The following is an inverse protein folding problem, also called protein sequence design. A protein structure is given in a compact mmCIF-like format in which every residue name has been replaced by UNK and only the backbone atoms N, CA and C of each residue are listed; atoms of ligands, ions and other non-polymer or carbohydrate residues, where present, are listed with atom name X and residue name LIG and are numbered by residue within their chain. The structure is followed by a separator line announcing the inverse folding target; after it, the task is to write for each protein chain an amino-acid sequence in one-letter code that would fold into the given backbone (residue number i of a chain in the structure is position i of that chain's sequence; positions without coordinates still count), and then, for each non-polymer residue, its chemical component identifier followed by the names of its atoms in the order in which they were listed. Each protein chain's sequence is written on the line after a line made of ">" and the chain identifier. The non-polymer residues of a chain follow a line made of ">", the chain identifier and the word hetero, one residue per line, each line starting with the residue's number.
data_IF_115247709019
#
_entry.id   IF_115247709019
#
_cell.length_a   1.000
_cell.length_b   1.000
_cell.length_c   1.000
_cell.angle_alpha   90.00
_cell.angle_beta   90.00
_cell.angle_gamma   90.00
#
_symmetry.space_group_name_H-M   'P 1'
#
loop_
_entity.id
_entity.type
_entity.pdbx_description
1 polymer ?
#
# COMPACT_ATOMS: atom_id res chain seq x y z
N UNK A 1 -13.05 -9.87 -8.37
CA UNK A 1 -12.88 -9.70 -6.85
C UNK A 1 -12.19 -8.63 -6.72
N UNK A 2 -10.83 -9.21 -7.48
CA UNK A 2 -9.91 -7.81 -6.79
C UNK A 2 -9.57 -6.43 -7.68
N UNK A 3 -10.55 -6.50 -8.97
CA UNK A 3 -10.49 -5.33 -10.15
C UNK A 3 -11.88 -4.74 -9.89
N UNK A 4 -12.65 -5.34 -8.99
CA UNK A 4 -13.96 -4.42 -8.32
C UNK A 4 -13.18 -3.50 -6.50
N UNK A 5 -12.40 -4.27 -6.19
CA UNK A 5 -11.94 -3.88 -4.77
C UNK A 5 -10.89 -3.10 -5.22
N UNK A 6 -9.97 -2.75 -6.44
CA UNK A 6 -9.30 -1.43 -7.20
C UNK A 6 -10.31 -0.22 -7.01
N UNK A 7 -11.37 -0.37 -7.51
CA UNK A 7 -12.46 0.60 -7.79
C UNK A 7 -12.93 1.74 -6.79
N UNK A 8 -13.17 0.82 -5.41
CA UNK A 8 -14.34 0.93 -4.06
C UNK A 8 -13.12 -0.04 -2.99
N UNK A 9 -12.02 0.36 -2.53
CA UNK A 9 -11.58 -0.66 -1.49
C UNK A 9 -12.19 -0.01 -0.21
N UNK A 10 -13.18 -1.52 0.51
CA UNK A 10 -13.68 -1.24 1.41
C UNK A 10 -13.57 -2.41 2.77
N UNK A 11 -13.01 -1.84 3.71
CA UNK A 11 -12.72 -3.36 4.66
C UNK A 11 -13.66 -4.72 5.07
N UNK A 12 -15.21 -3.86 5.12
CA UNK A 12 -16.13 -3.91 5.31
C UNK A 12 -16.65 -5.72 4.76
N UNK A 13 -16.65 -4.99 3.01
CA UNK A 13 -16.84 -5.86 1.81
C UNK A 13 -16.11 -6.96 1.26
N UNK A 14 -14.61 -6.60 1.57
CA UNK A 14 -14.13 -7.39 0.75
C UNK A 14 -12.49 -7.84 2.27
N UNK A 15 -12.81 -9.44 2.47
CA UNK A 15 -11.20 -9.59 3.00
C UNK A 15 -9.91 -9.66 3.21
N UNK A 16 -9.34 -9.48 3.81
CA UNK A 16 -8.11 -9.06 4.10
C UNK A 16 -6.96 -9.22 2.72
N UNK A 17 -6.88 -10.99 2.30
CA UNK A 17 -6.13 -10.98 0.69
C UNK A 17 -6.64 -10.54 -0.02
N UNK A 18 -7.81 -9.92 -0.29
CA UNK A 18 -7.96 -9.34 -1.68
C UNK A 18 -7.50 -7.72 -1.71
N UNK A 19 -8.15 -7.08 0.27
CA UNK A 19 -7.42 -5.86 0.22
C UNK A 19 -5.70 -5.56 -0.28
N UNK A 20 -5.30 -6.67 0.67
CA UNK A 20 -3.79 -6.70 0.32
C UNK A 20 -3.24 -7.14 -0.93
N UNK A 21 -4.05 -7.71 -1.84
CA UNK A 21 -3.52 -8.01 -2.84
C UNK A 21 -3.92 -6.24 -3.82
N UNK A 22 -4.95 -6.19 -3.85
CA UNK A 22 -5.58 -4.46 -4.80
C UNK A 22 -4.45 -3.44 -4.39
N UNK A 23 -4.31 -3.56 -2.93
CA UNK A 23 -3.15 -2.35 -2.37
C UNK A 23 -1.74 -2.82 -3.24
N UNK A 24 -1.29 -4.03 -3.51
CA UNK A 24 -0.02 -3.94 -4.54
C UNK A 24 0.09 -3.98 -5.75
N UNK A 25 -1.33 -4.22 -5.97
CA UNK A 25 -1.31 -3.97 -7.47
C UNK A 25 -1.32 -2.57 -7.83
N UNK A 26 -2.31 -1.49 -6.88
CA UNK A 26 -2.13 -0.04 -6.95
C UNK A 26 -0.74 0.80 -6.58
N UNK A 27 -0.23 0.07 -6.08
CA UNK A 27 1.54 0.40 -5.38
C UNK A 27 2.10 0.53 -6.86
N UNK A 28 2.14 -0.85 -6.98
CA UNK A 28 3.26 -1.39 -8.40
C UNK A 28 2.85 -0.11 -9.51
N UNK A 29 1.43 -0.02 -9.88
CA UNK A 29 0.86 1.24 -11.02
C UNK A 29 1.78 2.62 -10.43
N UNK A 30 1.42 3.04 -9.11
CA UNK A 30 1.46 4.49 -8.77
C UNK A 30 3.14 4.30 -8.60
N UNK A 31 4.10 3.16 -8.14
CA UNK A 31 5.29 3.71 -8.41
C UNK A 31 6.15 3.71 -10.08
N UNK A 32 5.66 2.82 -10.56
CA UNK A 32 6.02 2.54 -11.83
C UNK A 32 5.95 4.24 -12.55
N UNK A 33 4.44 4.68 -12.41
CA UNK A 33 4.01 6.36 -12.91
C UNK A 33 5.03 6.96 -12.43
N UNK A 34 5.31 6.94 -11.31
CA UNK A 34 5.87 7.95 -10.13
C UNK A 34 7.80 7.71 -11.02
N UNK A 35 8.39 6.95 -10.92
CA UNK A 35 9.89 6.08 -11.63
C UNK A 35 9.72 7.52 -12.87
N UNK A 36 9.00 7.02 -13.58
CA UNK A 36 8.67 7.23 -15.05
C UNK A 36 8.41 9.27 -14.63
N UNK A 37 7.57 9.82 -13.97
CA UNK A 37 7.56 11.65 -13.95
C UNK A 37 8.40 11.82 -12.87
N UNK A 38 9.53 11.04 -12.17
CA UNK A 38 10.55 11.84 -10.91
C UNK A 38 9.57 11.74 -9.96
N UNK A 39 8.47 12.21 -9.78
CA UNK A 39 7.79 12.08 -8.42
C UNK A 39 7.57 10.86 -7.34
N UNK A 40 9.12 10.20 -6.96
CA UNK A 40 9.12 8.99 -6.32
C UNK A 40 8.80 9.93 -5.15
N UNK A 41 9.40 10.98 -4.37
CA UNK A 41 9.09 11.96 -3.19
C UNK A 41 7.77 12.11 -2.96
N UNK A 42 6.86 12.78 -3.65
CA UNK A 42 5.50 13.12 -3.56
C UNK A 42 4.83 11.57 -3.35
N UNK A 43 5.11 10.21 -3.95
CA UNK A 43 4.40 8.94 -3.84
C UNK A 43 4.97 8.66 -2.05
N UNK A 44 6.22 8.88 -2.26
CA UNK A 44 6.30 8.87 -0.50
C UNK A 44 6.13 9.65 0.53
N UNK A 45 5.62 10.99 0.34
CA UNK A 45 4.71 11.40 0.63
C UNK A 45 3.03 11.09 0.76
N UNK A 46 3.09 10.94 0.35
CA UNK A 46 1.17 10.27 0.18
C UNK A 46 1.24 9.21 1.17
N UNK A 47 1.95 8.66 0.94
CA UNK A 47 2.16 6.87 1.75
C UNK A 47 2.44 7.48 2.61
N UNK A 48 3.40 7.98 3.70
CA UNK A 48 3.25 8.67 5.13
C UNK A 48 2.09 8.83 5.57
N UNK A 49 0.83 10.02 4.60
CA UNK A 49 0.14 10.61 4.65
C UNK A 49 -0.94 9.14 5.45
N UNK A 50 -1.10 8.65 4.28
CA UNK A 50 -1.39 7.08 4.33
C UNK A 50 -1.66 6.39 5.92
N UNK A 51 -0.63 5.70 6.28
CA UNK A 51 0.37 5.68 7.42
C UNK A 51 -0.24 6.18 8.29
N UNK A 52 -0.13 7.35 8.66
CA UNK A 52 -0.25 8.72 9.31
C UNK A 52 -1.99 8.03 10.01
N UNK A 53 -2.60 8.55 9.01
CA UNK A 53 -4.47 8.17 8.65
C UNK A 53 -4.57 6.40 9.57
N UNK A 54 -4.14 5.76 9.19
CA UNK A 54 -4.29 4.71 9.33
C UNK A 54 -3.77 4.04 10.96
N UNK A 55 -2.86 5.19 11.48
CA UNK A 55 -2.41 4.67 12.86
C UNK A 55 -3.31 5.56 13.66
N UNK A 56 -4.11 6.57 13.05
CA UNK A 56 -5.21 7.37 13.94
C UNK A 56 -6.31 6.40 13.97
N UNK A 57 -6.65 6.01 12.62
CA UNK A 57 -7.82 4.67 13.30
C UNK A 57 -7.67 4.05 13.95
N UNK A 58 -6.42 3.13 14.23
CA UNK A 58 -6.11 2.50 14.84
C UNK A 58 -6.01 2.73 16.19
N UNK A 59 -5.76 3.95 16.76
CA UNK A 59 -6.38 4.63 18.06
C UNK A 59 -7.51 4.38 18.94
N UNK A 60 -8.63 4.99 17.67
CA UNK A 60 -9.96 5.52 17.78
C UNK A 60 -10.52 3.95 17.54
N UNK A 61 -10.66 2.93 17.11
CA UNK A 61 -10.83 1.51 17.38
C UNK A 61 -10.38 0.49 18.62
N UNK A 62 -9.33 0.89 19.13
CA UNK A 62 -8.76 0.17 20.49
C UNK A 62 -9.33 0.01 21.87
N UNK A 63 -10.89 -0.17 21.33
CA UNK A 63 -11.92 0.47 22.82
C UNK A 63 -13.07 -0.84 22.68
N UNK A 64 -13.47 -1.11 21.40
CA UNK A 64 -14.30 -1.98 21.20
C UNK A 64 -14.45 -3.53 21.36
N UNK A 65 -14.92 -4.08 22.44
CA UNK A 65 -15.30 -5.37 22.62
C UNK A 65 -15.64 -6.16 21.53
N UNK A 66 -15.80 -6.37 20.17
CA UNK A 66 -16.82 -6.95 19.14
C UNK A 66 -15.84 -7.89 18.40
N UNK A 67 -16.22 -8.47 17.80
CA UNK A 67 -15.31 -9.59 17.66
C UNK A 67 -15.22 -9.43 16.38
N UNK A 68 -16.05 -8.57 15.20
CA UNK A 68 -16.35 -7.82 13.57
C UNK A 68 -15.40 -6.89 13.89
N UNK A 69 -15.16 -5.85 15.05
CA UNK A 69 -14.43 -4.79 15.50
C UNK A 69 -13.23 -5.51 15.17
N UNK A 70 -12.78 -6.33 16.16
CA UNK A 70 -11.82 -7.03 16.32
C UNK A 70 -10.65 -7.44 14.55
N UNK A 71 -11.70 -8.25 14.22
CA UNK A 71 -11.43 -8.77 12.50
C UNK A 71 -10.81 -7.56 11.70
N UNK A 72 -11.56 -6.32 11.63
CA UNK A 72 -11.71 -4.88 10.79
C UNK A 72 -10.02 -4.30 11.38
N UNK A 73 -9.79 -4.31 12.80
CA UNK A 73 -8.54 -3.82 12.96
C UNK A 73 -7.45 -4.88 12.73
N UNK A 74 -7.22 -5.90 13.01
CA UNK A 74 -6.35 -7.09 12.12
C UNK A 74 -6.28 -6.41 10.33
N UNK A 75 -7.53 -6.51 9.52
CA UNK A 75 -7.08 -6.01 8.48
C UNK A 75 -6.92 -4.73 8.36
N UNK A 76 -7.17 -3.54 9.18
CA UNK A 76 -5.91 -2.54 9.01
C UNK A 76 -4.48 -2.40 9.38
N UNK A 77 -4.27 -3.71 10.26
CA UNK A 77 -2.60 -3.88 10.46
C UNK A 77 -1.72 -4.26 9.56
N UNK A 78 -3.32 -5.60 9.00
CA UNK A 78 -2.23 -5.71 8.11
C UNK A 78 -2.27 -4.88 6.61
N UNK A 79 -2.76 -3.76 6.71
CA UNK A 79 -2.88 -2.69 5.59
C UNK A 79 -1.68 -1.49 5.91
N UNK A 80 -1.71 -1.22 6.78
CA UNK A 80 -0.70 -1.08 7.75
C UNK A 80 0.86 -1.68 7.54
N UNK A 81 0.84 -2.23 7.64
CA UNK A 81 2.63 -3.23 7.45
C UNK A 81 2.77 -3.31 6.25
N UNK A 82 1.71 -3.16 5.06
CA UNK A 82 1.94 -3.63 3.83
C UNK A 82 2.39 -1.45 2.96
N UNK A 83 2.04 -1.01 3.47
CA UNK A 83 2.56 0.82 3.70
C UNK A 83 3.64 0.87 4.26
N UNK A 84 3.77 0.60 4.98
CA UNK A 84 5.31 0.66 5.92
C UNK A 84 6.26 -0.17 4.76
N UNK A 85 5.70 -1.65 4.38
CA UNK A 85 7.16 -2.02 3.20
C UNK A 85 7.21 -1.07 2.62
N UNK A 86 5.94 -0.56 2.10
CA UNK A 86 6.08 0.53 0.38
C UNK A 86 6.99 1.67 0.77
N UNK A 87 7.03 2.28 2.07
CA UNK A 87 7.66 3.38 2.10
C UNK A 87 9.02 2.83 2.02
N UNK A 88 9.20 1.46 2.57
CA UNK A 88 10.87 1.02 2.96
C UNK A 88 11.46 0.77 0.63
N UNK A 89 10.50 0.38 0.37
CA UNK A 89 10.75 0.30 -1.35
C UNK A 89 10.90 2.08 -1.96
N UNK A 90 10.44 2.36 -1.98
CA UNK A 90 10.42 3.92 -2.41
C UNK A 90 11.97 4.20 -2.09
N UNK A 91 12.13 4.54 -0.47
CA UNK A 91 13.25 4.84 0.27
C UNK A 91 14.43 4.08 -0.69
N UNK A 92 14.47 2.81 -0.75
CA UNK A 92 15.76 2.25 -1.46
C UNK A 92 15.79 2.59 -2.55
N UNK A 93 14.69 2.89 -3.29
CA UNK A 93 14.75 3.45 -5.18
C UNK A 93 14.93 4.72 -5.21
N UNK A 94 15.00 5.69 -4.21
CA UNK A 94 15.41 7.18 -4.03
C UNK A 94 17.18 6.62 -3.56
N UNK A 95 17.29 6.00 -2.81
CA UNK A 95 18.73 6.07 -2.88
C UNK A 95 19.70 5.61 -3.51
N UNK A 96 18.96 4.64 -4.49
CA UNK A 96 19.87 4.34 -5.66
C UNK A 96 19.45 4.99 -6.71
N UNK A 97 18.95 6.13 -7.19
CA UNK A 97 18.73 7.09 -8.21
C UNK A 97 17.99 6.51 -9.11
N UNK A 98 16.60 5.56 -9.14
CA UNK A 98 16.18 5.23 -10.04
C UNK A 98 15.31 5.89 -10.96
N UNK A 99 15.94 5.56 -12.17
CA UNK A 99 15.15 6.99 -13.27
C UNK A 99 14.41 6.19 -14.42
N UNK A 100 14.42 4.56 -14.47
CA UNK A 100 14.04 3.98 -15.25
C UNK A 100 13.18 2.41 -15.15
N UNK A 101 12.33 2.16 -15.54
CA UNK A 101 11.83 0.97 -15.60
C UNK A 101 12.40 -0.41 -15.73
N UNK A 102 13.57 -0.29 -16.80
CA UNK A 102 13.91 -0.95 -16.74
C UNK A 102 14.96 -1.37 -15.83
N UNK A 103 15.71 -0.25 -14.76
CA UNK A 103 16.49 -0.71 -13.94
C UNK A 103 16.35 -1.64 -12.89
N UNK A 104 17.62 -2.53 -12.55
CA UNK A 104 17.48 -3.89 -11.61
C UNK A 104 16.77 -3.60 -10.35
N UNK A 105 17.01 -2.25 -9.76
CA UNK A 105 16.91 -2.07 -8.31
C UNK A 105 14.52 -1.90 -8.44
N UNK A 106 14.42 -1.92 -9.58
CA UNK A 106 13.02 -1.91 -9.97
C UNK A 106 12.70 -3.20 -10.12
N UNK A 107 13.31 -3.61 -11.24
CA UNK A 107 12.97 -5.13 -11.84
C UNK A 107 13.37 -6.20 -11.15
N UNK A 108 14.17 -6.08 -9.86
CA UNK A 108 13.97 -7.25 -8.63
C UNK A 108 12.62 -7.27 -7.71
N UNK A 109 11.91 -6.53 -7.81
CA UNK A 109 10.26 -6.36 -6.55
C UNK A 109 9.68 -7.36 -7.22
N UNK A 110 9.06 -8.30 -6.48
CA UNK A 110 7.64 -9.04 -6.82
C UNK A 110 6.87 -7.66 -7.68
N UNK A 111 6.75 -7.93 -8.48
CA UNK A 111 5.40 -6.49 -9.20
C UNK A 111 4.16 -7.44 -9.01
N UNK A 112 3.26 -6.92 -8.75
CA UNK A 112 1.66 -7.77 -9.64
C UNK A 112 1.06 -6.82 -10.43
N UNK A 113 1.00 -7.18 -11.76
CA UNK A 113 0.21 -6.44 -12.38
C UNK A 113 -1.20 -6.80 -12.88
N UNK A 114 -2.16 -6.54 -12.83
CA UNK A 114 -3.52 -6.31 -13.62
C UNK A 114 -3.55 -6.94 -14.73
N UNK A 115 -3.50 -7.82 -15.27
CA UNK A 115 -3.78 -7.89 -17.29
C UNK A 115 -5.35 -7.51 -17.29
#
# INVERSE_FOLDING_TARGET
>A
LVKKCLQSPDPVEYPSQVLCLAERVSFTSRCEKAIQSATLRDLQAALKNQLELYTKCQLDSSGQGDTESAVLELKLKALQLDVIYHLSVIQQLLESGVSSLDDWHWQRRLRLVVL
#
